data_IF_119247060953
#
_entry.id   IF_119247060953
#
_cell.length_a   1.000
_cell.length_b   1.000
_cell.length_c   1.000
_cell.angle_alpha   90.00
_cell.angle_beta   90.00
_cell.angle_gamma   90.00
#
_symmetry.space_group_name_H-M   'P 1'
#
loop_
_entity.id
_entity.type
_entity.pdbx_description
1 polymer ?
#
# COMPACT_ATOMS: atom_id res chain seq x y z
N UNK A 1 17.35 -7.77 5.13
CA UNK A 1 16.28 -7.76 3.80
C UNK A 1 16.12 -6.43 3.13
N UNK A 2 15.25 -6.62 1.50
CA UNK A 2 14.80 -5.95 0.79
C UNK A 2 13.08 -6.07 1.12
N UNK A 3 12.82 -4.75 1.47
CA UNK A 3 11.33 -4.08 1.39
C UNK A 3 10.82 -3.47 -0.07
N UNK A 4 9.27 -3.66 -0.48
CA UNK A 4 8.55 -2.69 -1.42
C UNK A 4 7.58 -2.17 -0.46
N UNK A 5 7.35 -0.75 -0.62
CA UNK A 5 6.08 -0.33 0.00
C UNK A 5 5.51 0.67 -1.46
N UNK A 6 4.03 0.14 -1.74
CA UNK A 6 3.70 0.85 -2.90
C UNK A 6 2.62 1.66 -1.36
N UNK A 7 2.32 3.51 -1.98
CA UNK A 7 2.26 3.93 -1.50
C UNK A 7 3.46 4.83 -0.37
N UNK A 8 4.62 4.34 -0.34
CA UNK A 8 5.61 4.80 0.02
C UNK A 8 5.61 6.43 0.49
N UNK A 9 4.69 7.24 0.15
CA UNK A 9 4.78 8.99 0.06
C UNK A 9 3.88 9.32 0.70
N UNK A 10 3.06 8.40 1.19
CA UNK A 10 1.39 8.71 2.01
C UNK A 10 2.32 8.76 3.54
N UNK A 11 0.97 9.47 4.09
CA UNK A 11 1.49 9.25 5.47
C UNK A 11 1.95 8.09 6.39
N UNK A 12 1.37 6.96 6.53
CA UNK A 12 1.73 5.76 7.21
C UNK A 12 2.82 5.47 6.56
N UNK A 13 2.92 5.17 5.10
CA UNK A 13 4.21 4.54 4.00
C UNK A 13 5.39 5.05 4.33
N UNK A 14 5.57 6.70 4.37
CA UNK A 14 6.62 7.20 4.67
C UNK A 14 7.56 7.20 6.37
N UNK A 15 6.61 7.32 7.14
CA UNK A 15 6.75 6.59 8.54
C UNK A 15 7.40 5.05 8.18
N UNK A 16 6.54 3.63 7.76
CA UNK A 16 7.52 2.52 7.44
C UNK A 16 8.78 2.73 6.85
N UNK A 17 8.59 3.12 6.09
CA UNK A 17 9.68 3.36 5.18
C UNK A 17 10.79 4.16 5.29
N UNK A 18 10.75 5.09 6.43
CA UNK A 18 11.83 5.66 7.65
C UNK A 18 12.61 4.42 8.74
N UNK A 19 11.35 3.61 9.07
CA UNK A 19 11.56 2.83 10.10
C UNK A 19 12.04 2.06 9.73
N UNK A 20 11.73 1.35 8.39
CA UNK A 20 12.37 -0.07 7.63
C UNK A 20 13.77 0.27 7.14
N UNK A 21 14.78 1.42 7.25
CA UNK A 21 15.70 2.53 7.00
C UNK A 21 16.44 1.99 7.87
N UNK A 22 15.52 3.00 8.72
CA UNK A 22 16.23 2.94 10.53
C UNK A 22 16.61 1.56 10.72
N UNK A 23 16.06 0.17 10.45
CA UNK A 23 16.57 -1.11 11.02
C UNK A 23 17.47 -1.53 10.16
N UNK A 24 17.82 -1.26 9.04
CA UNK A 24 19.34 -1.31 8.22
C UNK A 24 18.20 -2.26 6.89
N UNK A 25 17.55 -2.10 6.42
CA UNK A 25 16.81 -2.88 5.62
C UNK A 25 17.23 -1.85 3.97
N UNK A 26 16.96 -2.56 2.98
CA UNK A 26 16.79 -1.55 1.86
C UNK A 26 15.21 -1.63 1.04
N UNK A 27 14.85 -0.41 0.84
CA UNK A 27 13.83 -0.28 0.65
C UNK A 27 13.18 0.05 -0.69
N UNK A 28 12.07 -0.40 -1.58
CA UNK A 28 11.87 0.16 -3.17
C UNK A 28 10.53 0.73 -2.75
N UNK A 29 10.12 2.25 -2.95
CA UNK A 29 9.15 2.67 -2.80
C UNK A 29 7.91 2.52 -4.43
N UNK A 30 6.93 2.73 -4.07
CA UNK A 30 6.11 2.97 -5.60
C UNK A 30 4.76 3.93 -4.93
N UNK A 31 4.67 4.79 -5.59
CA UNK A 31 4.03 5.85 -5.52
C UNK A 31 4.11 6.91 -6.36
N UNK A 32 2.54 7.51 -6.78
CA UNK A 32 2.30 8.05 -7.85
C UNK A 32 2.39 9.50 -7.39
N UNK A 33 2.01 9.65 -5.87
CA UNK A 33 2.12 11.62 -5.76
C UNK A 33 0.80 11.81 -5.51
N UNK A 34 -0.47 11.48 -5.54
CA UNK A 34 -1.15 11.66 -6.25
C UNK A 34 -2.16 11.99 -4.78
N UNK A 35 -1.86 11.53 -3.76
CA UNK A 35 -2.13 11.54 -2.39
C UNK A 35 -1.06 11.95 -1.42
N UNK A 36 0.03 11.03 -1.36
CA UNK A 36 1.35 11.52 -0.46
C UNK A 36 2.22 12.38 -1.58
N UNK A 37 3.37 13.10 -0.53
CA UNK A 37 4.24 14.42 -1.39
C UNK A 37 5.51 13.58 -0.88
N UNK A 38 6.31 13.81 -1.95
CA UNK A 38 7.68 13.65 -2.42
C UNK A 38 8.62 14.41 -1.41
N UNK A 39 8.31 15.39 -0.65
CA UNK A 39 8.67 15.52 0.83
C UNK A 39 8.96 14.85 2.17
N UNK A 40 7.69 13.65 1.87
CA UNK A 40 7.64 12.95 2.98
C UNK A 40 8.84 11.97 3.39
N UNK A 41 9.42 11.50 1.76
CA UNK A 41 10.96 11.21 1.54
C UNK A 41 12.08 11.57 2.41
N UNK A 42 12.13 13.08 2.58
CA UNK A 42 13.13 13.38 2.81
C UNK A 42 14.34 13.02 3.92
N UNK A 43 14.11 12.70 4.37
CA UNK A 43 14.72 12.10 5.43
C UNK A 43 15.38 10.58 5.09
N UNK A 44 14.42 9.71 4.52
CA UNK A 44 14.67 8.64 4.23
C UNK A 44 15.65 8.75 3.15
N UNK A 45 15.34 9.62 2.25
CA UNK A 45 16.91 10.30 1.30
C UNK A 45 18.20 10.22 1.29
N UNK A 46 18.47 10.10 3.06
CA UNK A 46 19.66 10.00 3.33
C UNK A 46 20.21 8.40 3.56
N UNK A 47 19.32 8.26 3.49
CA UNK A 47 19.93 6.37 3.60
C UNK A 47 20.56 6.07 2.17
N UNK A 48 20.68 6.60 1.06
CA UNK A 48 21.85 6.83 -0.25
C UNK A 48 21.06 5.50 -1.06
N UNK A 49 22.13 4.87 -1.87
CA UNK A 49 21.92 3.79 -2.35
C UNK A 49 20.35 2.62 -1.82
N UNK A 50 20.45 2.89 -0.01
CA UNK A 50 19.43 1.45 0.10
C UNK A 50 18.02 1.81 -0.07
N UNK A 51 17.46 3.36 -0.34
CA UNK A 51 15.91 3.26 -1.15
C UNK A 51 16.14 3.94 -2.36
N UNK A 52 15.34 3.64 -3.27
CA UNK A 52 14.84 3.30 -4.06
C UNK A 52 13.52 3.80 -4.90
N UNK A 53 12.82 5.11 -5.24
CA UNK A 53 11.80 5.66 -5.63
C UNK A 53 11.27 5.84 -7.05
N UNK A 54 10.22 4.73 -7.38
CA UNK A 54 9.64 4.98 -8.62
C UNK A 54 8.39 5.60 -8.49
N UNK A 55 8.25 6.80 -8.86
CA UNK A 55 6.84 7.61 -9.28
C UNK A 55 6.20 6.70 -10.01
N UNK A 56 5.18 6.13 -9.78
CA UNK A 56 4.59 5.26 -10.47
C UNK A 56 3.04 4.82 -9.85
N UNK A 57 2.16 5.08 -11.07
CA UNK A 57 0.63 4.58 -10.83
C UNK A 57 0.62 2.98 -10.50
N UNK A 58 0.22 2.22 -9.43
CA UNK A 58 -0.46 0.77 -9.38
C UNK A 58 -1.30 0.49 -10.25
N UNK A 59 -2.15 1.62 -11.19
CA UNK A 59 -3.06 1.06 -12.47
C UNK A 59 -1.85 0.58 -13.31
N UNK A 60 -0.74 1.01 -13.19
CA UNK A 60 0.21 0.97 -14.83
C UNK A 60 1.05 -0.35 -14.62
N UNK A 61 0.64 -1.48 -15.97
CA UNK A 61 1.03 -2.80 -15.89
C UNK A 61 2.51 -2.71 -15.65
N UNK A 62 3.03 -1.56 -15.95
CA UNK A 62 4.50 -1.84 -15.66
C UNK A 62 5.18 -1.64 -14.02
N UNK A 63 4.22 -2.07 -12.99
CA UNK A 63 4.04 -1.43 -11.70
C UNK A 63 4.44 -3.32 -11.38
N UNK A 64 3.84 -4.70 -12.25
CA UNK A 64 4.25 -5.69 -12.05
C UNK A 64 5.63 -6.20 -12.58
N UNK A 65 6.82 -5.56 -13.28
CA UNK A 65 7.42 -5.53 -14.03
C UNK A 65 8.52 -4.90 -12.62
N UNK A 66 8.14 -3.74 -12.06
CA UNK A 66 9.11 -2.78 -10.85
C UNK A 66 9.01 -3.94 -9.67
N UNK A 67 7.74 -4.19 -9.46
CA UNK A 67 7.74 -5.47 -8.37
C UNK A 67 8.39 -6.26 -8.33
N UNK A 68 8.22 -6.97 -9.65
CA UNK A 68 8.94 -8.77 -9.76
C UNK A 68 10.63 -8.22 -9.88
N UNK A 69 11.17 -6.82 -10.52
CA UNK A 69 12.34 -6.38 -10.49
C UNK A 69 13.25 -6.05 -9.16
N UNK A 70 12.23 -5.39 -8.33
CA UNK A 70 12.67 -5.14 -7.10
C UNK A 70 13.58 -6.32 -6.32
N UNK A 71 13.27 -7.54 -6.37
CA UNK A 71 13.91 -8.54 -5.45
C UNK A 71 13.49 -8.41 -4.23
N UNK A 72 12.44 -7.67 -3.66
CA UNK A 72 11.66 -7.34 -2.44
C UNK A 72 11.63 -8.94 -1.59
N UNK A 73 11.69 -9.26 -0.43
CA UNK A 73 11.25 -10.40 0.43
C UNK A 73 9.85 -10.29 0.62
N UNK A 74 9.79 -8.76 1.32
CA UNK A 74 8.18 -8.44 1.52
C UNK A 74 8.09 -6.92 0.97
N UNK A 75 6.66 -7.39 0.30
CA UNK A 75 5.56 -5.98 0.00
C UNK A 75 4.92 -5.47 0.98
N UNK A 76 5.26 -4.56 0.86
CA UNK A 76 3.62 -3.30 1.81
C UNK A 76 2.85 -2.74 1.19
N UNK A 77 1.90 -3.39 0.69
CA UNK A 77 0.59 -2.61 0.16
C UNK A 77 -0.20 -1.65 1.02
N UNK A 78 0.44 -0.45 0.63
CA UNK A 78 -1.09 0.84 1.36
C UNK A 78 -1.12 1.61 0.64
N UNK A 79 -0.75 1.70 -0.95
CA UNK A 79 -1.56 2.77 -2.11
C UNK A 79 -2.82 2.20 -1.68
N UNK A 80 -3.95 3.21 -2.20
CA UNK A 80 -5.14 2.73 -2.03
C UNK A 80 -5.65 3.94 -2.64
N UNK A 81 -6.92 3.84 -2.93
CA UNK A 81 -7.86 4.93 -2.82
C UNK A 81 -8.83 4.91 -2.13
N UNK A 82 -8.91 5.56 -0.53
CA UNK A 82 -9.31 5.63 0.71
C UNK A 82 -10.75 6.48 1.14
N UNK A 83 -10.48 7.11 0.23
CA UNK A 83 -11.88 8.67 0.32
C UNK A 83 -13.24 7.69 -0.15
N UNK A 84 -14.17 7.18 0.95
CA UNK A 84 -15.39 7.08 0.48
C UNK A 84 -16.59 7.58 -0.10
N UNK A 85 -16.29 9.31 0.13
CA UNK A 85 -16.86 9.67 -1.14
C UNK A 85 -16.35 9.73 -2.61
N UNK A 86 -15.53 9.63 -2.88
CA UNK A 86 -14.71 8.85 -3.90
C UNK A 86 -15.28 7.73 -4.65
N UNK A 87 -15.17 6.73 -3.26
CA UNK A 87 -15.43 5.34 -4.23
C UNK A 87 -17.21 5.24 -4.54
N UNK A 88 -18.14 6.08 -3.49
CA UNK A 88 -19.49 5.86 -3.42
C UNK A 88 -19.60 7.05 -4.91
N UNK A 89 -19.12 8.03 -5.42
CA UNK A 89 -19.16 8.85 -6.79
C UNK A 89 -19.13 7.68 -7.81
N UNK A 90 -17.57 7.33 -7.81
CA UNK A 90 -16.92 6.87 -8.70
C UNK A 90 -16.11 5.58 -8.60
N UNK A 91 -17.06 4.29 -8.87
CA UNK A 91 -16.78 3.37 -7.89
C UNK A 91 -15.93 2.06 -9.10
N UNK A 92 -16.15 3.04 -10.52
CA UNK A 92 -14.97 2.43 -11.55
C UNK A 92 -13.89 2.98 -11.36
N UNK A 93 -13.74 3.95 -10.87
CA UNK A 93 -12.43 4.44 -10.48
C UNK A 93 -11.92 4.14 -9.35
N UNK A 94 -12.24 3.86 -8.08
CA UNK A 94 -11.97 2.89 -6.69
C UNK A 94 -11.99 1.51 -7.48
N UNK A 95 -12.65 0.70 -7.45
CA UNK A 95 -12.24 -0.37 -8.30
C UNK A 95 -10.88 -0.47 -9.05
N UNK A 96 -10.56 0.05 -10.04
CA UNK A 96 -9.60 0.46 -11.09
C UNK A 96 -7.54 0.59 -9.73
N UNK A 97 -8.28 1.27 -8.86
CA UNK A 97 -6.83 1.25 -8.19
C UNK A 97 -6.89 0.56 -7.07
N UNK A 98 -8.18 0.18 -6.45
CA UNK A 98 -7.77 -0.84 -5.09
C UNK A 98 -7.46 -2.52 -5.20
N UNK A 99 -8.36 -2.55 -6.62
CA UNK A 99 -8.70 -4.56 -7.29
C UNK A 99 -8.06 -4.47 -8.50
N UNK A 100 -7.71 -3.91 -9.43
CA UNK A 100 -6.73 -3.59 -10.77
C UNK A 100 -5.12 -3.15 -10.32
N UNK A 101 -4.91 -2.39 -9.53
CA UNK A 101 -3.78 -2.04 -8.68
C UNK A 101 -2.99 -2.91 -7.83
N UNK A 102 -3.98 -3.74 -7.06
CA UNK A 102 -3.67 -4.44 -6.29
C UNK A 102 -3.00 -5.92 -7.06
N UNK A 103 -3.70 -6.10 -8.46
CA UNK A 103 -3.69 -7.91 -8.98
C UNK A 103 -2.09 -7.18 -9.81
N UNK A 104 -1.84 -5.89 -9.91
CA UNK A 104 -0.78 -5.81 -10.18
C UNK A 104 0.52 -6.22 -9.88
N UNK A 105 0.43 -5.45 -8.58
CA UNK A 105 1.55 -5.98 -7.36
C UNK A 105 1.61 -7.28 -6.73
N UNK A 106 0.43 -8.00 -6.91
CA UNK A 106 0.30 -9.24 -6.50
C UNK A 106 0.34 -10.13 -7.79
N UNK A 107 0.74 -9.79 -9.01
CA UNK A 107 1.36 -10.78 -10.07
C UNK A 107 3.32 -10.26 -10.04
N UNK A 108 3.19 -9.09 -9.90
CA UNK A 108 4.58 -8.64 -9.93
C UNK A 108 5.72 -9.31 -8.14
N UNK A 109 4.58 -9.21 -6.85
CA UNK A 109 5.26 -10.22 -6.06
C UNK A 109 5.26 -11.69 -6.30
N UNK A 110 4.46 -12.38 -7.15
CA UNK A 110 4.51 -14.29 -7.30
C UNK A 110 5.57 -13.98 -8.23
N UNK A 111 6.05 -13.14 -9.40
CA UNK A 111 7.05 -13.35 -10.51
C UNK A 111 8.36 -13.53 -10.17
N UNK A 112 8.79 -12.19 -9.06
CA UNK A 112 9.97 -12.17 -8.35
C UNK A 112 10.20 -12.66 -6.83
N UNK A 113 9.10 -13.95 -6.99
CA UNK A 113 9.30 -14.68 -5.73
C UNK A 113 9.39 -14.13 -4.43
N UNK A 114 8.52 -12.78 -4.12
CA UNK A 114 8.10 -12.48 -2.99
C UNK A 114 7.88 -13.32 -1.57
N UNK A 115 8.60 -13.61 -0.55
CA UNK A 115 8.13 -14.64 0.48
C UNK A 115 6.72 -14.04 1.49
N UNK A 116 6.23 -12.80 1.50
CA UNK A 116 5.27 -12.04 1.84
C UNK A 116 4.46 -10.84 1.69
N UNK A 117 3.21 -10.74 1.18
CA UNK A 117 2.78 -9.80 1.30
C UNK A 117 1.48 -9.03 2.43
N UNK A 118 1.74 -7.87 2.86
CA UNK A 118 0.87 -7.34 4.23
C UNK A 118 0.22 -5.99 3.13
N UNK A 119 -0.78 -6.34 3.28
CA UNK A 119 -1.84 -5.76 3.09
C UNK A 119 -2.86 -5.37 3.73
N UNK A 120 -2.45 -3.48 3.41
CA UNK A 120 -3.05 -2.24 4.43
C UNK A 120 -4.71 -2.87 4.00
N UNK A 121 -5.52 -2.86 5.26
CA UNK A 121 -7.31 -3.78 4.87
C UNK A 121 -7.93 -2.22 6.03
N UNK A 122 -8.96 -2.56 5.65
CA UNK A 122 -9.84 -0.94 6.44
C UNK A 122 -10.85 -1.68 7.44
N UNK A 123 -10.83 -1.57 9.07
CA UNK A 123 -12.17 -1.89 9.90
C UNK A 123 -12.89 -1.22 9.53
N UNK A 124 -13.34 0.06 8.73
CA UNK A 124 -14.74 0.80 8.75
C UNK A 124 -15.59 0.08 7.51
N UNK A 125 -14.45 -0.49 6.54
CA UNK A 125 -14.91 -1.69 5.53
C UNK A 125 -15.18 -2.72 5.39
N UNK A 126 -14.71 -3.47 6.37
CA UNK A 126 -15.12 -4.99 6.98
C UNK A 126 -16.31 -4.62 7.57
N UNK A 127 -15.93 -4.08 8.73
CA UNK A 127 -17.24 -4.30 9.73
C UNK A 127 -18.63 -2.85 9.38
N UNK A 128 -18.43 -2.12 8.78
CA UNK A 128 -19.30 -1.32 8.54
C UNK A 128 -19.85 -0.37 9.64
N UNK A 129 -21.01 -0.02 9.95
CA UNK A 129 -21.23 0.48 11.60
C UNK A 129 -21.76 -0.33 12.50
N UNK A 130 -20.76 -1.20 13.06
CA UNK A 130 -21.32 -1.88 14.31
C UNK A 130 -21.68 -1.58 15.28
N UNK A 131 -22.95 -2.16 15.87
CA UNK A 131 -23.83 -1.53 17.34
C UNK A 131 -22.42 -1.16 17.84
N UNK A 132 -22.85 -0.31 18.96
CA UNK A 132 -22.08 0.60 20.04
C UNK A 132 -21.71 -0.42 21.32
N UNK A 133 -22.42 -1.67 21.50
CA UNK A 133 -22.05 -2.35 22.01
C UNK A 133 -20.83 -3.35 22.80
N UNK A 134 -20.44 -3.46 21.30
CA UNK A 134 -19.22 -4.49 20.80
C UNK A 134 -18.03 -3.47 20.26
N UNK A 135 -18.36 -2.64 20.81
CA UNK A 135 -16.77 -1.49 20.29
C UNK A 135 -15.63 -1.07 22.18
N UNK A 136 -14.48 -1.57 21.77
CA UNK A 136 -14.04 -1.23 20.43
C UNK A 136 -14.20 -2.71 19.63
N UNK A 137 -14.31 -2.93 18.51
CA UNK A 137 -14.29 -4.27 17.50
C UNK A 137 -13.02 -4.90 17.59
N UNK A 138 -13.03 -6.13 17.64
CA UNK A 138 -12.04 -7.37 17.55
C UNK A 138 -12.09 -8.40 16.00
N UNK A 139 -11.47 -8.67 15.81
CA UNK A 139 -11.44 -10.03 14.70
C UNK A 139 -12.53 -10.90 15.12
N UNK A 140 -13.00 -11.05 15.97
CA UNK A 140 -14.00 -12.09 16.31
C UNK A 140 -15.86 -11.86 15.74
N UNK A 141 -15.68 -10.44 15.27
CA UNK A 141 -16.75 -9.85 14.97
C UNK A 141 -16.90 -10.06 13.25
N UNK A 142 -18.50 -10.18 12.88
CA UNK A 142 -18.88 -10.63 11.34
C UNK A 142 -18.61 -9.10 10.31
N UNK A 143 -18.40 -10.08 9.59
CA UNK A 143 -17.67 -8.68 8.65
C UNK A 143 -18.92 -8.19 7.95
N UNK A 144 -19.49 -6.86 7.94
CA UNK A 144 -20.79 -6.61 7.45
C UNK A 144 -20.30 -5.14 6.62
N UNK A 145 -19.93 -5.48 5.54
CA UNK A 145 -19.16 -4.15 4.66
C UNK A 145 -20.35 -3.35 4.19
N UNK A 146 -20.46 -2.15 4.23
CA UNK A 146 -21.40 -1.26 3.92
C UNK A 146 -21.26 -0.25 3.09
N UNK A 147 -19.84 -0.23 2.53
CA UNK A 147 -19.75 0.81 1.29
C UNK A 147 -18.65 0.00 0.15
N UNK A 148 -18.69 0.22 -0.73
CA UNK A 148 -17.78 -0.49 -1.86
C UNK A 148 -16.32 -0.78 -1.58
#
# INVERSE_FOLDING_TARGET
MRALVTGGAGFSGSTLVDRLLADGHEVVVVDDLSSGADANLDAARQAGDRLVVHVKDIRDPATSEIVAASGAEVVYHLAAQADVRVSVAQPALDASINVIGLLHVLEGAREGGTRKVVFASSGGTIYGEPDPSVLPVDESQPELPTAP
#
